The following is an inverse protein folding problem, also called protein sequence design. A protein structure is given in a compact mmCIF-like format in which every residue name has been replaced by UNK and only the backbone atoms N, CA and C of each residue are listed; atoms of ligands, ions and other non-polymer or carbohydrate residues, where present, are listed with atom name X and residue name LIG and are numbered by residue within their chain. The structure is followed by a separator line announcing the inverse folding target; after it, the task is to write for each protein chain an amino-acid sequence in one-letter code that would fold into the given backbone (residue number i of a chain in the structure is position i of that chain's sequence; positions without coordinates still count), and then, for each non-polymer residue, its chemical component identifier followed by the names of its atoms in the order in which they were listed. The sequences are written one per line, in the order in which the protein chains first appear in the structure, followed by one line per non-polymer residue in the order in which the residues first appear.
data_IF_151191582228
#
_entry.id   IF_151191582228
#
_cell.length_a   1.000
_cell.length_b   1.000
_cell.length_c   1.000
_cell.angle_alpha   90.00
_cell.angle_beta   90.00
_cell.angle_gamma   90.00
#
_symmetry.space_group_name_H-M   'P 1'
#
loop_
_entity.id
_entity.type
_entity.pdbx_description
1 polymer ?
#
# COMPACT_ATOMS: atom_id res chain seq x y z
N UNK A 1 -9.92 4.01 3.54
CA UNK A 1 -10.22 3.45 4.85
C UNK A 1 -9.91 4.06 6.09
N UNK A 2 -11.17 4.03 6.75
CA UNK A 2 -11.48 5.28 7.64
C UNK A 2 -10.74 4.75 8.43
N UNK A 3 -10.00 4.86 9.83
CA UNK A 3 -9.24 4.81 11.01
C UNK A 3 -9.41 5.85 12.05
N UNK A 4 -9.52 5.53 13.31
CA UNK A 4 -9.81 5.72 14.82
C UNK A 4 -8.54 5.96 15.33
N UNK A 5 -7.35 6.37 15.61
CA UNK A 5 -6.59 6.05 16.23
C UNK A 5 -6.60 6.30 17.45
N UNK A 6 -6.95 4.90 18.47
CA UNK A 6 -7.40 4.37 19.59
C UNK A 6 -6.83 5.77 20.64
N UNK A 7 -5.17 6.28 20.86
CA UNK A 7 -4.70 7.06 21.89
C UNK A 7 -4.92 8.81 21.76
N UNK A 8 -5.54 9.24 20.49
CA UNK A 8 -5.86 10.56 20.29
C UNK A 8 -7.54 10.46 20.25
N UNK A 9 -8.44 9.66 19.65
CA UNK A 9 -9.22 9.54 18.91
C UNK A 9 -9.43 10.31 18.13
N UNK A 10 -8.56 10.24 17.12
CA UNK A 10 -8.42 11.39 15.93
C UNK A 10 -8.86 10.24 14.91
N UNK A 11 -9.67 11.00 13.66
CA UNK A 11 -10.06 9.98 12.42
C UNK A 11 -9.48 10.73 11.63
N UNK A 12 -8.37 9.52 10.83
CA UNK A 12 -7.96 9.74 9.69
C UNK A 12 -8.28 8.89 8.34
N UNK A 13 -7.39 8.90 7.41
CA UNK A 13 -7.93 7.81 6.05
C UNK A 13 -6.59 7.49 6.01
N UNK A 14 -6.50 6.53 5.52
CA UNK A 14 -5.52 5.57 4.39
C UNK A 14 -6.68 5.02 3.42
N UNK A 15 -5.15 5.44 2.43
CA UNK A 15 -5.85 5.34 0.48
C UNK A 15 -4.40 4.82 0.15
N UNK A 16 -5.02 4.15 -1.38
CA UNK A 16 -3.74 3.90 -1.85
C UNK A 16 -4.81 3.59 -3.69
N UNK A 17 -4.32 4.34 -4.15
CA UNK A 17 -4.97 4.81 -5.83
C UNK A 17 -4.08 4.10 -6.80
N UNK A 18 -4.82 3.00 -7.51
CA UNK A 18 -4.65 2.60 -8.89
C UNK A 18 -4.95 3.99 -9.95
N UNK A 19 -3.58 4.70 -10.33
CA UNK A 19 -3.49 5.58 -11.27
C UNK A 19 -4.33 5.24 -12.19
N UNK A 20 -4.74 4.03 -13.08
CA UNK A 20 -5.13 3.67 -14.55
C UNK A 20 -6.69 3.80 -14.24
N UNK A 21 -7.12 3.38 -13.01
CA UNK A 21 -8.50 3.28 -12.85
C UNK A 21 -9.57 4.17 -12.29
N UNK A 22 -8.16 4.81 -11.01
CA UNK A 22 -8.48 5.68 -9.97
C UNK A 22 -9.25 5.02 -9.34
N UNK A 23 -9.25 3.99 -9.22
CA UNK A 23 -9.60 3.16 -7.86
C UNK A 23 -8.94 2.87 -6.49
N UNK A 24 -9.75 3.31 -5.30
CA UNK A 24 -9.17 3.34 -3.93
C UNK A 24 -9.21 1.48 -3.34
N UNK A 25 -8.27 0.80 -3.75
CA UNK A 25 -7.86 -0.24 -3.20
C UNK A 25 -7.64 -0.47 -1.99
N UNK A 26 -7.41 0.08 -1.13
CA UNK A 26 -6.69 0.26 0.27
C UNK A 26 -7.07 -0.67 1.20
N UNK A 27 -8.69 -1.26 1.13
CA UNK A 27 -9.05 -2.31 1.97
C UNK A 27 -8.88 -3.38 1.36
N UNK A 28 -8.33 -3.75 -0.03
CA UNK A 28 -8.30 -5.32 -0.57
C UNK A 28 -6.86 -5.11 -0.32
N UNK A 29 -5.88 -4.20 -0.45
CA UNK A 29 -4.27 -3.64 0.27
C UNK A 29 -4.01 -4.43 1.67
N UNK A 30 -4.63 -3.76 2.38
CA UNK A 30 -4.65 -4.24 3.48
C UNK A 30 -4.90 -5.48 4.01
N UNK A 31 -6.52 -5.95 3.65
CA UNK A 31 -6.92 -7.65 3.85
C UNK A 31 -6.16 -8.38 3.08
N UNK A 32 -5.92 -8.32 2.25
CA UNK A 32 -5.16 -9.22 1.57
C UNK A 32 -3.48 -9.57 2.37
N UNK A 33 -3.18 -8.97 3.37
CA UNK A 33 -2.12 -9.18 4.35
C UNK A 33 -2.70 -10.31 6.02
N UNK A 34 -3.65 -10.34 5.91
CA UNK A 34 -4.41 -10.14 7.14
C UNK A 34 -4.37 -9.34 8.25
N UNK A 35 -4.56 -8.61 7.70
CA UNK A 35 -4.13 -7.32 8.92
C UNK A 35 -5.94 -6.63 9.50
N UNK A 36 -6.46 -6.97 8.68
CA UNK A 36 -8.61 -6.90 9.37
C UNK A 36 -8.53 -8.19 10.32
N UNK A 37 -7.45 -8.68 10.53
CA UNK A 37 -8.42 -10.61 10.81
C UNK A 37 -6.99 -10.80 12.18
N UNK A 38 -5.85 -10.31 12.22
CA UNK A 38 -4.86 -10.34 13.09
C UNK A 38 -4.99 -9.82 14.33
N UNK A 39 -5.56 -8.42 14.30
CA UNK A 39 -5.84 -7.69 15.32
C UNK A 39 -5.15 -6.05 15.82
N UNK A 40 -4.72 -5.75 14.45
CA UNK A 40 -3.86 -4.83 14.25
C UNK A 40 -5.58 -3.99 14.35
N UNK A 41 -6.46 -3.92 13.31
CA UNK A 41 -7.34 -3.18 13.45
C UNK A 41 -8.91 -3.85 13.66
N UNK A 42 -9.56 -2.96 14.60
CA UNK A 42 -10.63 -3.75 15.03
C UNK A 42 -11.67 -2.68 14.35
N UNK A 43 -12.42 -3.58 13.90
CA UNK A 43 -14.13 -2.80 13.08
C UNK A 43 -15.09 -2.33 14.43
N UNK A 44 -15.41 -0.90 14.30
CA UNK A 44 -16.47 -0.37 15.32
C UNK A 44 -17.44 -0.02 14.59
N UNK A 45 -18.81 -1.02 14.45
CA UNK A 45 -20.11 -0.31 14.04
C UNK A 45 -20.67 0.74 14.44
N UNK A 46 -20.52 0.97 15.56
CA UNK A 46 -21.13 2.68 15.87
C UNK A 46 -20.57 3.80 15.31
N UNK A 47 -18.99 3.55 15.13
CA UNK A 47 -18.62 5.20 14.50
C UNK A 47 -18.20 4.82 13.18
N UNK A 48 -18.76 3.43 11.96
CA UNK A 48 -18.27 3.38 11.16
C UNK A 48 -16.91 3.00 10.56
N UNK A 49 -15.72 3.13 11.40
CA UNK A 49 -14.17 3.40 10.90
C UNK A 49 -13.44 1.98 12.00
N UNK A 50 -12.71 1.55 11.27
CA UNK A 50 -11.67 0.66 11.99
C UNK A 50 -10.96 1.81 12.82
N UNK A 51 -10.36 0.37 14.12
CA UNK A 51 -9.54 1.48 15.04
C UNK A 51 -8.14 0.69 15.08
N UNK A 52 -7.28 1.60 15.29
CA UNK A 52 -5.67 0.80 15.72
C UNK A 52 -5.31 1.81 16.63
N UNK A 53 -3.95 1.29 17.53
CA UNK A 53 -3.24 2.06 17.88
C UNK A 53 -2.02 3.15 17.09
N UNK A 54 -1.73 4.45 17.77
CA UNK A 54 -0.72 4.96 16.69
C UNK A 54 0.51 4.20 16.34
N UNK A 55 1.45 3.40 16.27
CA UNK A 55 2.15 2.52 15.94
C UNK A 55 1.82 1.99 14.84
N UNK A 56 0.52 1.35 15.49
CA UNK A 56 0.21 0.65 13.73
C UNK A 56 -0.33 1.55 12.40
N UNK A 57 -0.78 2.51 13.17
CA UNK A 57 -1.50 3.27 11.74
C UNK A 57 -0.33 3.87 11.15
N UNK A 58 0.96 4.58 11.88
CA UNK A 58 1.72 5.46 11.51
C UNK A 58 2.95 4.14 10.45
N UNK A 59 2.65 2.67 10.68
CA UNK A 59 3.49 1.84 10.05
C UNK A 59 2.69 1.78 8.61
N UNK A 60 1.66 1.51 8.83
CA UNK A 60 0.67 1.43 7.53
C UNK A 60 1.07 2.59 6.69
N UNK A 61 0.68 3.74 7.20
CA UNK A 61 0.69 5.27 6.51
C UNK A 61 2.22 5.05 5.38
N UNK A 62 2.88 4.65 6.41
CA UNK A 62 4.56 4.44 5.66
C UNK A 62 4.47 3.32 4.52
N UNK A 63 3.78 2.19 4.83
CA UNK A 63 4.06 1.44 3.78
C UNK A 63 3.13 1.62 2.70
N UNK A 64 1.91 2.35 2.64
CA UNK A 64 1.17 2.82 2.20
C UNK A 64 1.19 3.87 1.00
N UNK A 65 2.02 4.59 1.72
CA UNK A 65 2.60 5.93 1.15
C UNK A 65 4.14 5.35 0.02
N UNK A 66 4.94 4.98 0.32
CA UNK A 66 5.83 4.28 -0.27
C UNK A 66 5.32 3.14 -1.73
N UNK A 67 4.35 2.49 -1.25
CA UNK A 67 3.24 1.67 -1.99
C UNK A 67 2.52 2.58 -3.21
N UNK A 68 2.32 3.66 -2.92
CA UNK A 68 1.21 4.59 -3.54
C UNK A 68 2.29 5.23 -5.03
N UNK A 69 3.49 5.46 -4.23
CA UNK A 69 4.97 5.99 -5.20
C UNK A 69 5.25 5.08 -5.66
N UNK A 70 5.29 4.22 -5.65
CA UNK A 70 5.24 2.66 -6.47
C UNK A 70 4.65 2.44 -7.39
N UNK A 71 3.31 2.89 -7.50
CA UNK A 71 2.25 2.40 -8.25
C UNK A 71 2.63 3.92 -9.16
N UNK A 72 2.42 4.46 -8.93
CA UNK A 72 2.53 5.85 -9.72
C UNK A 72 4.06 5.54 -11.09
N UNK A 73 5.13 5.20 -10.09
CA UNK A 73 6.26 5.20 -10.85
C UNK A 73 5.95 3.90 -11.82
N UNK A 74 5.14 2.36 -12.11
CA UNK A 74 5.22 1.64 -12.65
C UNK A 74 4.68 2.09 -13.40
N UNK A 75 3.09 2.61 -13.50
CA UNK A 75 2.30 3.62 -14.48
C UNK A 75 3.18 4.44 -15.34
N UNK A 76 4.18 4.90 -14.87
CA UNK A 76 5.36 6.22 -15.98
C UNK A 76 6.04 5.28 -16.56
N UNK A 77 6.50 4.16 -16.13
CA UNK A 77 7.63 2.98 -16.62
C UNK A 77 6.64 2.50 -17.93
N UNK A 78 5.50 2.46 -17.25
CA UNK A 78 4.43 1.22 -18.76
C UNK A 78 4.30 2.09 -19.59
N UNK A 79 3.60 3.23 -19.88
CA UNK A 79 4.06 4.37 -20.93
C UNK A 79 5.02 4.37 -21.59
N UNK A 80 6.25 4.66 -21.03
CA UNK A 80 7.94 4.51 -21.84
C UNK A 80 8.23 2.97 -22.19
N UNK A 81 8.08 2.33 -21.74
CA UNK A 81 8.60 0.96 -22.21
C UNK A 81 7.82 -0.18 -22.19
N UNK A 82 6.10 -0.21 -22.03
CA UNK A 82 5.30 -1.09 -21.74
C UNK A 82 4.95 -2.07 -21.30
N UNK A 83 3.87 -2.36 -20.64
CA UNK A 83 3.46 -3.19 -19.60
C UNK A 83 3.93 -4.22 -19.54
N UNK A 84 4.21 -5.11 -20.26
CA UNK A 84 4.51 -6.34 -20.64
C UNK A 84 6.16 -6.33 -19.70
N UNK A 85 7.27 -5.37 -20.62
CA UNK A 85 8.26 -5.72 -19.77
C UNK A 85 8.47 -5.03 -18.56
N UNK A 86 7.98 -3.90 -17.66
CA UNK A 86 7.58 -3.58 -16.82
C UNK A 86 7.03 -4.60 -15.49
N UNK A 87 5.94 -5.37 -16.43
CA UNK A 87 5.25 -6.26 -15.04
C UNK A 87 6.34 -7.53 -14.60
N UNK A 88 7.03 -7.80 -16.06
CA UNK A 88 8.07 -8.96 -15.95
C UNK A 88 9.01 -9.04 -14.69
N UNK A 89 9.58 -7.18 -14.87
CA UNK A 89 10.61 -7.48 -13.50
C UNK A 89 10.08 -7.23 -12.56
N UNK A 90 8.51 -6.31 -12.27
CA UNK A 90 8.00 -6.51 -11.05
C UNK A 90 7.83 -8.23 -10.22
N UNK A 91 7.38 -9.09 -10.98
CA UNK A 91 6.82 -10.55 -11.03
C UNK A 91 8.51 -11.08 -10.52
N UNK A 92 9.05 -10.92 -11.20
CA UNK A 92 10.77 -11.29 -11.15
C UNK A 92 11.42 -10.74 -9.87
N UNK A 93 10.84 -9.75 -9.47
CA UNK A 93 11.59 -9.33 -8.18
C UNK A 93 11.70 -9.67 -6.98
N UNK A 94 12.69 -10.02 -6.15
CA UNK A 94 12.26 -10.60 -4.42
C UNK A 94 11.19 -10.50 -3.76
N UNK A 95 11.06 -11.29 -3.23
CA UNK A 95 9.67 -10.96 -2.13
C UNK A 95 10.92 -10.75 -0.76
N UNK A 96 10.52 -9.86 0.13
CA UNK A 96 10.37 -9.38 1.35
C UNK A 96 9.45 -8.76 2.14
N UNK A 97 9.79 -8.17 3.27
CA UNK A 97 8.94 -7.96 4.00
C UNK A 97 8.11 -6.57 3.83
N UNK A 98 7.12 -6.28 4.02
CA UNK A 98 5.92 -6.18 3.10
C UNK A 98 6.38 -4.08 3.33
N UNK A 99 6.95 -3.55 4.33
CA UNK A 99 7.68 -2.30 4.99
C UNK A 99 9.19 -2.23 3.47
N UNK A 100 9.65 -3.23 3.22
CA UNK A 100 10.46 -3.29 2.19
C UNK A 100 10.23 -3.35 0.68
N UNK A 101 8.56 -3.85 0.53
CA UNK A 101 8.57 -4.10 -0.72
C UNK A 101 8.53 -3.61 -1.82
N UNK A 102 8.22 -1.91 -1.53
CA UNK A 102 8.04 -0.97 -2.63
C UNK A 102 9.83 -0.78 -2.76
N UNK A 103 10.83 -0.69 -1.86
CA UNK A 103 12.02 -0.54 -2.30
C UNK A 103 12.72 -1.44 -3.12
N UNK A 104 12.69 -2.55 -2.61
CA UNK A 104 12.93 -3.70 -3.34
C UNK A 104 12.77 -3.73 -4.96
N UNK A 105 11.40 -3.69 -5.53
CA UNK A 105 10.84 -3.56 -6.00
C UNK A 105 11.61 -1.80 -7.16
N UNK A 106 11.12 -1.18 -6.54
CA UNK A 106 12.18 0.38 -7.18
C UNK A 106 13.44 -0.16 -7.29
N UNK A 107 14.40 -0.58 -6.66
CA UNK A 107 15.64 -1.45 -7.09
C UNK A 107 16.12 -1.97 -8.37
N UNK A 108 15.09 -2.73 -8.17
CA UNK A 108 14.78 -3.88 -9.56
C UNK A 108 14.53 -3.12 -10.83
N UNK A 109 13.63 -1.89 -10.90
CA UNK A 109 13.13 -1.11 -11.58
C UNK A 109 14.45 -0.91 -12.29
N UNK A 110 15.09 0.17 -11.78
CA UNK A 110 16.07 1.07 -11.79
C UNK A 110 17.24 0.19 -12.47
N UNK A 111 17.57 -0.83 -12.04
CA UNK A 111 18.37 -1.96 -13.03
C UNK A 111 18.19 -2.35 -14.34
N UNK A 112 16.92 -2.29 -14.56
CA UNK A 112 15.88 -2.83 -15.66
C UNK A 112 15.99 -1.84 -16.51
N UNK A 113 15.30 -0.53 -16.13
CA UNK A 113 14.66 0.85 -16.77
C UNK A 113 15.41 1.63 -16.28
N UNK A 114 16.21 2.58 -17.28
CA UNK A 114 17.42 3.74 -16.77
C UNK A 114 16.92 4.96 -17.59
#
# INVERSE_FOLDING_TARGET
MEIIIKETNTRETLSIIDHKTGCNFIADFIGNTGALDDGQFEWNEEQNAYICNQETFDWWEKVISDNQALENRIAELIEEHGSDAVYKVVADAAYGDLEDHAAIINSELDENFK
#
